data_IF_250352060514
#
_entry.id   IF_250352060514
#
_cell.length_a   1.000
_cell.length_b   1.000
_cell.length_c   1.000
_cell.angle_alpha   90.00
_cell.angle_beta   90.00
_cell.angle_gamma   90.00
#
_symmetry.space_group_name_H-M   'P 1'
#
loop_
_entity.id
_entity.type
_entity.pdbx_description
1 polymer ?
#
# COMPACT_ATOMS: atom_id res chain seq x y z
N UNK A 1 -3.77 -11.23 4.21
CA UNK A 1 -4.67 -11.95 5.18
C UNK A 1 -5.91 -11.86 5.01
N UNK A 2 -6.63 -11.21 4.67
CA UNK A 2 -8.12 -11.83 4.40
C UNK A 2 -8.37 -13.17 3.28
N UNK A 3 -7.77 -13.02 1.85
CA UNK A 3 -7.82 -14.54 1.22
C UNK A 3 -7.32 -15.69 2.07
N UNK A 4 -7.12 -15.59 2.89
CA UNK A 4 -6.19 -16.44 4.18
C UNK A 4 -7.32 -16.96 5.12
N UNK A 5 -8.24 -16.03 5.34
CA UNK A 5 -9.33 -16.22 6.46
C UNK A 5 -8.60 -15.76 7.47
N UNK A 6 -7.99 -14.68 7.93
CA UNK A 6 -7.31 -14.39 8.62
C UNK A 6 -7.40 -12.53 9.02
N UNK A 7 -7.46 -12.32 10.43
CA UNK A 7 -8.23 -11.03 10.68
C UNK A 7 -6.37 -10.18 10.20
N UNK A 8 -7.14 -8.92 10.38
CA UNK A 8 -6.38 -7.78 9.81
C UNK A 8 -6.54 -6.54 10.73
N UNK A 9 -5.51 -6.17 11.50
CA UNK A 9 -5.49 -5.00 12.37
C UNK A 9 -6.23 -4.21 12.09
N UNK A 10 -5.05 -3.48 10.77
CA UNK A 10 -4.79 -2.22 9.49
C UNK A 10 -5.42 -2.60 8.09
N UNK A 11 -5.48 -1.49 7.84
CA UNK A 11 -6.05 -1.34 6.44
C UNK A 11 -5.19 -0.61 5.69
N UNK A 12 -4.26 -1.00 4.78
CA UNK A 12 -3.63 0.16 3.44
C UNK A 12 -4.73 0.24 3.00
N UNK A 13 -4.92 1.67 2.18
CA UNK A 13 -5.60 2.16 0.87
C UNK A 13 -4.84 2.89 0.12
N UNK A 14 -4.62 2.60 -1.06
CA UNK A 14 -3.98 3.01 -2.07
C UNK A 14 -5.11 4.25 -3.00
N UNK A 15 -4.41 5.20 -3.17
CA UNK A 15 -5.54 5.92 -4.21
C UNK A 15 -4.59 7.03 -5.30
N UNK A 16 -5.94 6.96 -6.18
CA UNK A 16 -4.86 7.28 -7.52
C UNK A 16 -5.33 8.88 -8.26
N UNK A 17 -6.51 9.28 -7.57
CA UNK A 17 -6.90 10.85 -8.44
C UNK A 17 -6.69 11.97 -7.06
N UNK A 18 -6.05 11.51 -6.09
CA UNK A 18 -6.30 12.56 -4.23
C UNK A 18 -5.17 12.12 -3.51
N UNK A 19 -4.58 13.00 -2.80
CA UNK A 19 -3.90 12.90 -1.79
C UNK A 19 -4.65 11.94 -0.78
N UNK A 20 -3.78 10.96 -0.14
CA UNK A 20 -4.30 10.15 1.56
C UNK A 20 -5.09 11.28 2.37
N UNK A 21 -4.21 12.55 2.43
CA UNK A 21 -5.24 13.52 3.40
C UNK A 21 -6.53 13.80 3.38
N UNK A 22 -6.59 14.01 1.84
CA UNK A 22 -8.37 14.71 1.04
C UNK A 22 -8.79 13.67 1.40
N UNK A 23 -8.33 12.35 1.04
CA UNK A 23 -8.94 10.72 1.13
C UNK A 23 -9.40 11.04 2.51
N UNK A 24 -8.75 10.80 3.41
CA UNK A 24 -9.51 10.88 4.98
C UNK A 24 -9.98 11.94 5.45
N UNK A 25 -9.68 12.94 5.29
CA UNK A 25 -10.93 13.75 5.53
C UNK A 25 -12.51 13.84 4.62
N UNK A 26 -12.37 12.89 3.65
CA UNK A 26 -13.66 12.74 2.91
C UNK A 26 -14.08 11.64 4.07
N UNK A 27 -13.30 10.31 4.18
CA UNK A 27 -14.24 9.31 4.83
C UNK A 27 -14.24 10.18 6.03
N UNK A 28 -13.84 10.80 6.97
CA UNK A 28 -14.53 11.40 8.02
C UNK A 28 -15.54 12.51 7.88
N UNK A 29 -16.14 13.06 7.05
CA UNK A 29 -17.05 13.45 6.89
C UNK A 29 -17.87 12.99 6.08
N UNK A 30 -18.00 12.20 5.80
CA UNK A 30 -18.68 10.86 5.23
C UNK A 30 -18.95 10.27 6.24
N UNK A 31 -18.31 9.73 7.61
CA UNK A 31 -18.79 9.21 8.64
C UNK A 31 -19.68 10.24 9.23
N UNK A 32 -19.11 11.25 9.54
CA UNK A 32 -20.36 12.42 10.50
C UNK A 32 -21.61 12.79 9.69
N UNK A 33 -22.23 12.48 8.40
CA UNK A 33 -22.78 12.45 8.04
C UNK A 33 -23.97 11.44 8.09
N UNK A 34 -23.32 9.89 7.60
CA UNK A 34 -24.10 8.93 7.56
C UNK A 34 -24.02 7.64 9.42
N UNK A 35 -23.36 7.87 10.00
CA UNK A 35 -22.56 7.55 11.40
C UNK A 35 -22.45 8.25 12.14
N UNK A 36 -23.37 9.49 12.94
CA UNK A 36 -22.97 10.60 13.58
C UNK A 36 -22.32 9.78 14.81
N UNK A 37 -22.71 8.68 15.04
CA UNK A 37 -22.18 7.86 16.57
C UNK A 37 -21.12 7.36 16.40
N UNK A 38 -20.46 6.15 14.81
CA UNK A 38 -18.90 5.94 14.82
C UNK A 38 -18.26 6.57 15.22
N UNK A 39 -17.26 5.83 15.99
CA UNK A 39 -16.20 6.00 16.47
C UNK A 39 -15.08 6.46 15.27
N UNK A 40 -14.52 7.67 14.95
CA UNK A 40 -13.31 8.10 14.20
C UNK A 40 -12.60 9.08 14.84
N UNK A 41 -11.01 8.91 14.90
CA UNK A 41 -10.35 9.11 15.17
C UNK A 41 -10.01 10.83 14.39
N UNK A 42 -8.96 11.65 15.22
CA UNK A 42 -8.16 12.78 14.18
C UNK A 42 -7.48 12.20 13.01
N UNK A 43 -7.47 12.52 11.98
CA UNK A 43 -6.40 12.50 10.59
C UNK A 43 -5.60 12.80 11.44
N UNK A 44 -4.37 11.93 11.20
CA UNK A 44 -2.80 12.08 11.21
C UNK A 44 -2.41 11.79 9.99
N UNK A 45 -1.22 13.14 10.10
CA UNK A 45 -0.88 13.04 8.38
C UNK A 45 1.07 13.26 8.75
N UNK A 46 1.63 12.43 7.96
CA UNK A 46 2.86 11.97 8.23
C UNK A 46 3.26 12.55 6.92
N UNK A 47 3.76 13.91 6.29
CA UNK A 47 4.52 14.62 5.55
C UNK A 47 5.32 14.00 4.66
N UNK A 48 6.03 13.95 3.60
CA UNK A 48 6.69 13.58 2.94
C UNK A 48 8.36 14.08 3.33
N UNK A 49 8.86 13.41 3.70
CA UNK A 49 10.72 14.00 4.64
C UNK A 49 11.55 13.21 4.12
N UNK A 50 12.24 13.23 2.59
CA UNK A 50 13.20 12.55 2.02
C UNK A 50 13.91 12.63 2.57
N UNK A 51 14.99 13.05 3.99
CA UNK A 51 15.41 12.74 4.36
C UNK A 51 15.93 11.75 5.82
N UNK A 52 14.39 11.42 5.85
CA UNK A 52 14.34 10.41 6.39
C UNK A 52 13.72 9.29 5.66
N UNK A 53 13.92 9.02 4.41
CA UNK A 53 13.54 7.95 3.51
C UNK A 53 11.68 7.96 3.30
N UNK A 54 10.95 9.00 3.85
CA UNK A 54 9.49 9.02 3.56
C UNK A 54 9.06 9.93 2.13
N UNK A 55 9.17 9.30 1.27
CA UNK A 55 9.19 9.86 0.27
C UNK A 55 7.80 10.74 -0.58
N UNK A 56 6.58 10.00 0.09
CA UNK A 56 5.34 10.58 -0.10
C UNK A 56 4.76 10.60 1.21
N UNK A 57 3.66 11.36 1.47
CA UNK A 57 2.57 11.63 2.29
C UNK A 57 1.85 10.10 2.61
N UNK A 58 1.73 9.82 4.11
CA UNK A 58 0.83 8.98 4.83
C UNK A 58 -0.14 9.82 5.38
N UNK A 59 -1.33 9.41 5.26
CA UNK A 59 -2.32 9.95 6.04
C UNK A 59 -2.86 8.42 7.02
N UNK A 60 -2.80 8.66 8.18
CA UNK A 60 -3.41 7.75 8.80
C UNK A 60 -4.72 8.83 9.59
N UNK A 61 -5.87 7.19 10.13
CA UNK A 61 -7.23 7.46 10.42
C UNK A 61 -7.54 6.56 11.30
N UNK A 62 -8.49 6.00 12.14
CA UNK A 62 -8.97 4.81 12.97
C UNK A 62 -10.31 5.24 12.78
N UNK A 63 -10.59 4.25 11.67
CA UNK A 63 -12.25 4.29 12.01
C UNK A 63 -13.13 2.79 12.40
N UNK A 64 -13.86 3.33 13.55
CA UNK A 64 -14.51 2.05 14.45
C UNK A 64 -13.19 1.47 15.40
N UNK A 65 -12.63 0.30 15.09
CA UNK A 65 -11.70 -0.13 15.55
C UNK A 65 -10.86 -0.22 15.21
N UNK A 66 -10.63 -0.24 13.57
CA UNK A 66 -9.78 -0.19 12.46
C UNK A 66 -8.48 0.68 12.35
N UNK A 67 -7.28 0.67 11.83
CA UNK A 67 -6.66 1.71 11.65
C UNK A 67 -6.48 1.31 10.10
N UNK A 68 -6.33 2.71 9.13
CA UNK A 68 -6.64 2.94 7.99
C UNK A 68 -5.39 3.81 7.64
N UNK A 69 -4.31 2.99 6.92
CA UNK A 69 -2.95 3.73 6.61
C UNK A 69 -3.69 3.95 5.09
N UNK A 70 -3.52 5.37 4.57
CA UNK A 70 -4.01 5.92 3.05
C UNK A 70 -2.65 6.67 2.62
N UNK A 71 -2.45 5.64 1.34
CA UNK A 71 -1.19 6.16 0.36
C UNK A 71 -1.08 6.44 -0.75
N UNK A 72 -0.81 7.06 -1.70
CA UNK A 72 -0.69 7.42 -3.30
C UNK A 72 -0.10 6.01 -3.60
N UNK A 73 -0.60 5.66 -5.10
CA UNK A 73 0.37 4.58 -5.69
C UNK A 73 1.30 5.18 -6.21
N UNK A 74 2.58 4.37 -5.99
CA UNK A 74 3.58 5.15 -6.64
C UNK A 74 4.62 4.28 -7.49
N UNK A 75 5.33 5.08 -8.42
CA UNK A 75 6.16 3.93 -8.87
C UNK A 75 8.16 4.60 -8.19
N UNK A 76 9.23 4.14 -8.55
CA UNK A 76 10.05 4.42 -7.70
C UNK A 76 11.29 3.96 -8.34
N UNK A 77 12.03 4.43 -9.15
CA UNK A 77 13.09 4.89 -9.75
C UNK A 77 14.76 4.80 -8.43
N UNK A 78 14.96 3.80 -8.66
CA UNK A 78 16.52 3.71 -8.16
C UNK A 78 17.73 4.02 -9.38
N UNK A 79 18.60 4.62 -8.54
CA UNK A 79 20.09 4.77 -8.92
C UNK A 79 20.73 3.87 -8.81
N UNK A 80 22.20 3.51 -9.58
CA UNK A 80 23.13 2.57 -9.22
C UNK A 80 24.17 3.49 -7.92
N UNK A 81 23.63 4.56 -7.94
CA UNK A 81 24.36 5.62 -6.86
C UNK A 81 23.97 5.85 -5.59
N UNK A 82 22.18 5.30 -5.78
CA UNK A 82 21.25 6.39 -4.55
C UNK A 82 20.68 4.62 -4.00
N UNK A 83 20.43 4.42 -2.63
CA UNK A 83 19.41 3.53 -1.98
C UNK A 83 18.28 4.33 -2.02
N UNK A 84 17.95 5.65 -1.94
CA UNK A 84 17.33 5.97 -1.99
C UNK A 84 16.38 6.50 -3.27
N UNK A 85 15.29 5.87 -3.14
CA UNK A 85 14.89 6.12 -5.16
C UNK A 85 14.09 7.38 -4.73
N UNK A 86 13.95 7.82 -6.23
CA UNK A 86 13.15 8.83 -6.68
C UNK A 86 12.00 8.33 -6.82
N UNK A 87 11.22 8.62 -5.93
CA UNK A 87 9.75 8.47 -5.87
C UNK A 87 8.26 9.36 -6.98
N UNK A 88 7.73 9.08 -7.24
CA UNK A 88 6.32 9.55 -8.18
C UNK A 88 5.34 8.91 -8.27
N UNK A 89 4.40 9.64 -9.01
CA UNK A 89 2.98 8.95 -8.71
C UNK A 89 2.79 7.72 -9.39
N UNK A 90 2.56 6.73 -9.21
CA UNK A 90 2.40 5.71 -10.25
C UNK A 90 0.88 4.88 -10.40
N UNK A 91 0.96 3.97 -11.09
CA UNK A 91 -0.24 3.03 -11.31
C UNK A 91 -0.26 2.24 -10.72
N UNK A 92 -1.40 1.51 -10.34
CA UNK A 92 -1.74 -0.24 -9.74
C UNK A 92 -0.41 -1.16 -10.47
N UNK A 93 0.03 -1.29 -11.25
CA UNK A 93 0.98 -2.10 -11.77
C UNK A 93 2.70 -1.79 -11.36
N UNK A 94 2.44 -0.02 -11.74
CA UNK A 94 3.88 -0.13 -11.06
C UNK A 94 3.81 -0.16 -9.84
N UNK A 95 3.17 0.08 -8.58
CA UNK A 95 3.16 0.31 -7.49
C UNK A 95 2.91 -1.23 -6.81
N UNK A 96 2.72 -2.62 -7.35
CA UNK A 96 2.86 -3.68 -7.18
C UNK A 96 4.37 -4.63 -7.73
N UNK A 97 4.77 -3.81 -8.71
CA UNK A 97 6.12 -4.10 -9.53
C UNK A 97 7.65 -4.25 -8.49
N UNK A 98 6.99 -2.77 -7.34
CA UNK A 98 7.82 -2.43 -6.63
C UNK A 98 8.06 -3.05 -5.26
N UNK A 99 6.75 -3.72 -5.04
CA UNK A 99 6.73 -4.56 -3.77
C UNK A 99 7.38 -6.01 -3.69
N UNK A 100 7.95 -6.72 -2.39
CA UNK A 100 8.52 -7.04 -1.69
C UNK A 100 7.98 -8.67 -2.31
N UNK A 101 7.08 -9.27 -2.60
CA UNK A 101 6.48 -10.48 -2.88
C UNK A 101 4.72 -10.12 -3.68
N UNK A 102 5.27 -11.19 -4.70
CA UNK A 102 3.18 -11.25 -5.49
C UNK A 102 2.11 -11.27 -5.00
N UNK A 103 2.70 -12.08 -3.58
CA UNK A 103 1.62 -12.64 -2.77
C UNK A 103 1.02 -10.82 -1.85
N UNK A 104 2.13 -10.06 -1.48
CA UNK A 104 1.82 -8.90 -1.23
C UNK A 104 1.22 -7.83 -1.70
N UNK A 105 1.49 -8.16 -3.12
CA UNK A 105 1.17 -7.11 -4.53
C UNK A 105 0.07 -7.52 -5.18
N UNK A 106 -0.83 -8.08 -4.18
CA UNK A 106 -2.19 -8.04 -4.59
C UNK A 106 -3.38 -7.05 -4.14
N UNK A 107 -3.94 -5.98 -5.09
CA UNK A 107 -5.31 -5.13 -5.01
C UNK A 107 -6.49 -5.40 -4.58
N UNK A 108 -6.79 -5.32 -3.68
CA UNK A 108 -8.59 -5.16 -3.97
C UNK A 108 -9.56 -4.10 -4.24
N UNK A 109 -9.99 -4.10 -5.34
CA UNK A 109 -10.75 -3.11 -5.79
C UNK A 109 -11.99 -2.88 -5.14
N UNK A 110 -12.08 -1.61 -4.86
CA UNK A 110 -13.67 -1.25 -3.92
C UNK A 110 -14.42 -0.70 -4.93
N UNK A 111 -14.62 -0.21 -6.07
CA UNK A 111 -15.41 -0.34 -7.54
C UNK A 111 -15.94 -1.38 -7.84
N UNK A 112 -15.26 -2.33 -8.37
CA UNK A 112 -15.00 -3.72 -8.90
C UNK A 112 -15.56 -4.81 -7.86
N UNK A 113 -14.95 -4.88 -7.07
CA UNK A 113 -15.30 -5.84 -5.63
C UNK A 113 -14.51 -7.14 -5.66
N UNK A 114 -13.48 -6.99 -6.61
CA UNK A 114 -12.50 -7.68 -7.08
C UNK A 114 -11.21 -7.77 -6.75
N UNK A 115 -10.46 -9.03 -6.79
CA UNK A 115 -8.85 -9.08 -6.29
C UNK A 115 -8.48 -8.48 -7.56
N UNK A 116 -7.29 -7.77 -7.51
CA UNK A 116 -6.72 -7.49 -8.74
C UNK A 116 -5.25 -8.20 -8.98
N UNK A 117 -4.68 -8.66 -9.58
CA UNK A 117 -3.19 -9.21 -9.50
C UNK A 117 -2.81 -8.86 -10.79
N UNK A 118 -2.31 -7.77 -10.32
CA UNK A 118 -0.77 -6.61 -11.87
C UNK A 118 0.30 -7.90 -11.72
N UNK A 119 0.65 -8.05 -10.60
CA UNK A 119 2.00 -9.57 -10.89
C UNK A 119 1.42 -10.80 -11.56
N UNK A 120 0.38 -11.55 -11.85
CA UNK A 120 0.09 -12.26 -12.81
C UNK A 120 -0.02 -13.62 -12.24
N UNK A 121 1.01 -13.96 -10.82
CA UNK A 121 0.76 -14.82 -9.76
C UNK A 121 0.51 -14.91 -8.55
N UNK A 122 0.03 -13.98 -7.90
CA UNK A 122 -0.05 -13.55 -6.41
C UNK A 122 -0.95 -14.38 -5.79
N UNK A 123 -2.28 -14.57 -7.04
CA UNK A 123 -3.17 -15.40 -6.34
C UNK A 123 -2.74 -16.96 -6.38
N UNK A 124 -1.99 -16.86 -7.22
CA UNK A 124 -1.47 -19.13 -7.44
C UNK A 124 -0.52 -19.15 -6.33
N UNK A 125 0.31 -18.29 -6.19
CA UNK A 125 1.78 -18.60 -5.54
C UNK A 125 1.03 -18.54 -3.28
N UNK A 126 0.09 -17.37 -3.81
CA UNK A 126 -0.61 -17.92 -2.69
C UNK A 126 -1.24 -18.74 -2.19
N UNK A 127 -2.09 -19.84 -2.84
CA UNK A 127 -2.63 -21.00 -2.76
C UNK A 127 -1.62 -21.59 -2.79
N UNK A 128 -0.16 -21.89 -3.35
CA UNK A 128 0.87 -22.83 -3.43
C UNK A 128 1.64 -22.80 -2.55
N UNK A 129 1.54 -21.60 -1.31
CA UNK A 129 2.36 -21.49 -0.10
C UNK A 129 3.69 -20.70 -1.17
N UNK A 130 4.12 -20.12 -1.98
CA UNK A 130 4.91 -20.02 -2.71
C UNK A 130 5.49 -17.88 -2.50
N UNK A 131 6.71 -17.95 -2.21
CA UNK A 131 7.29 -16.70 -1.97
C UNK A 131 8.02 -16.36 -2.98
N UNK A 132 7.78 -15.57 -3.84
CA UNK A 132 8.12 -14.86 -4.95
C UNK A 132 8.19 -13.49 -5.34
N UNK A 133 9.33 -12.70 -5.60
CA UNK A 133 9.34 -11.21 -5.85
C UNK A 133 8.47 -10.82 -6.75
N UNK A 134 7.93 -9.75 -7.33
CA UNK A 134 7.18 -9.38 -8.68
C UNK A 134 7.80 -8.98 -9.87
N UNK A 135 9.24 -8.74 -9.25
CA UNK A 135 10.61 -8.78 -10.62
C UNK A 135 11.41 -9.74 -10.74
N UNK A 136 12.39 -9.75 -11.33
CA UNK A 136 13.99 -10.34 -11.23
C UNK A 136 13.86 -10.19 -9.84
N UNK A 137 14.51 -11.43 -9.28
CA UNK A 137 15.00 -11.15 -7.68
C UNK A 137 16.26 -10.28 -7.64
N UNK A 138 16.97 -10.44 -8.37
CA UNK A 138 18.39 -9.15 -8.24
C UNK A 138 17.86 -8.06 -8.65
N UNK A 139 17.36 -7.46 -9.37
CA UNK A 139 16.76 -6.35 -9.33
C UNK A 139 15.72 -5.83 -7.60
N UNK A 140 14.92 -6.65 -7.20
CA UNK A 140 14.46 -6.47 -6.08
C UNK A 140 15.14 -6.42 -5.28
N UNK A 141 16.15 -7.04 -4.92
CA UNK A 141 17.04 -7.01 -3.57
C UNK A 141 18.24 -6.26 -3.91
N UNK A 142 18.62 -5.58 -5.25
CA UNK A 142 19.57 -4.64 -5.56
C UNK A 142 18.41 -3.53 -4.52
N UNK A 143 17.60 -3.56 -4.98
CA UNK A 143 16.55 -2.21 -4.71
C UNK A 143 16.30 -2.07 -3.38
N UNK A 144 15.90 -2.98 -2.68
CA UNK A 144 15.93 -2.98 -1.02
C UNK A 144 16.53 -4.31 -0.70
N UNK A 145 17.98 -4.70 -0.16
CA UNK A 145 18.38 -5.81 0.59
C UNK A 145 17.65 -6.35 1.79
N UNK A 146 16.46 -5.38 2.28
CA UNK A 146 16.08 -5.77 3.43
C UNK A 146 14.49 -6.59 3.39
N UNK A 147 14.39 -6.84 1.84
CA UNK A 147 13.53 -7.77 1.39
C UNK A 147 13.94 -9.30 1.53
N UNK A 148 15.32 -9.44 1.56
CA UNK A 148 15.47 -10.90 1.46
C UNK A 148 15.72 -11.56 3.33
N UNK A 149 15.53 -10.19 4.09
CA UNK A 149 15.53 -10.64 5.85
C UNK A 149 13.57 -10.80 5.74
N UNK A 150 12.74 -10.48 4.86
CA UNK A 150 11.79 -10.72 5.09
C UNK A 150 11.13 -11.67 4.31
N UNK A 151 11.77 -12.79 3.48
CA UNK A 151 11.55 -13.92 2.94
C UNK A 151 11.36 -15.02 3.89
#
# INVERSE_FOLDING_TARGET
>A
DKLLGKESDDIDIAVDDMSGESFAYKVKDFLATTSPNASCSSVGVVRANPDQSKHLETATLRVLDVSLDVNNLRTETYTQDSRIPVVSLGTPQEDASRRDFTINALFYNLRTAAVEDYTGKGLDDLRAGIIRTPLEPTITFQDDPLRILRA
#
